data_IF_136278485438
#
_entry.id   IF_136278485438
#
_cell.length_a   1.000
_cell.length_b   1.000
_cell.length_c   1.000
_cell.angle_alpha   90.00
_cell.angle_beta   90.00
_cell.angle_gamma   90.00
#
_symmetry.space_group_name_H-M   'P 1'
#
loop_
_entity.id
_entity.type
_entity.pdbx_description
1 polymer ?
#
# COMPACT_ATOMS: atom_id res chain seq x y z
N UNK A 1 -2.38 10.60 24.50
CA UNK A 1 -1.84 9.53 23.84
C UNK A 1 -0.88 9.96 22.32
N UNK A 2 0.29 10.17 22.30
CA UNK A 2 0.69 10.08 21.09
C UNK A 2 0.21 9.23 20.18
N UNK A 3 0.19 9.26 18.77
CA UNK A 3 -0.09 8.34 17.62
C UNK A 3 1.35 7.47 17.30
N UNK A 4 1.79 8.45 16.84
CA UNK A 4 3.56 8.06 16.38
C UNK A 4 4.52 7.62 17.08
N UNK A 5 5.42 7.28 17.14
CA UNK A 5 6.08 6.38 18.05
C UNK A 5 7.19 7.99 18.14
N UNK A 6 7.91 7.89 19.17
CA UNK A 6 8.77 9.46 19.31
C UNK A 6 9.58 9.70 18.17
N UNK A 7 10.87 8.54 17.57
CA UNK A 7 11.66 8.85 16.82
C UNK A 7 10.81 9.21 15.33
N UNK A 8 10.04 9.47 15.24
CA UNK A 8 9.58 10.16 13.85
C UNK A 8 9.15 11.48 14.41
N UNK A 9 9.08 12.13 15.51
CA UNK A 9 9.19 13.59 15.84
C UNK A 9 10.99 14.16 15.73
N UNK A 10 11.63 13.39 14.97
CA UNK A 10 13.11 13.61 15.72
C UNK A 10 13.70 14.10 13.85
N UNK A 11 13.89 15.62 13.87
CA UNK A 11 14.43 15.83 12.64
C UNK A 11 15.36 15.29 11.54
N UNK A 12 16.36 14.69 12.32
CA UNK A 12 17.48 13.61 11.30
C UNK A 12 16.68 12.58 10.98
N UNK A 13 15.75 12.01 11.84
CA UNK A 13 14.91 10.93 11.08
C UNK A 13 14.14 11.38 9.60
N UNK A 14 13.55 12.68 9.89
CA UNK A 14 12.27 13.13 9.09
C UNK A 14 13.40 13.34 7.37
N UNK A 15 14.51 14.07 7.60
CA UNK A 15 15.59 14.19 6.77
C UNK A 15 15.82 12.73 5.84
N UNK A 16 16.42 12.04 6.84
CA UNK A 16 16.95 10.92 6.14
C UNK A 16 15.68 9.65 5.35
N UNK A 17 14.52 10.07 5.92
CA UNK A 17 13.45 9.12 5.45
C UNK A 17 13.29 10.15 4.06
N UNK A 18 13.02 11.63 4.11
CA UNK A 18 12.75 12.62 3.29
C UNK A 18 13.38 12.37 1.59
N UNK A 19 15.02 11.92 1.87
CA UNK A 19 15.78 12.07 1.17
C UNK A 19 15.74 10.69 0.19
N UNK A 20 15.80 9.67 1.41
CA UNK A 20 15.02 8.45 0.51
C UNK A 20 13.93 7.83 -0.08
N UNK A 21 12.91 8.64 0.47
CA UNK A 21 11.71 8.72 -0.16
C UNK A 21 12.15 9.38 -2.08
N UNK A 22 12.36 10.59 -2.07
CA UNK A 22 12.74 11.10 -2.72
C UNK A 22 13.40 10.37 -4.43
N UNK A 23 14.61 9.45 -3.33
CA UNK A 23 15.51 9.37 -4.57
C UNK A 23 14.53 7.59 -4.63
N UNK A 24 13.75 7.06 -3.68
CA UNK A 24 13.26 5.55 -4.15
C UNK A 24 11.84 5.68 -4.54
N UNK A 25 11.11 6.91 -4.04
CA UNK A 25 9.60 6.48 -4.33
C UNK A 25 8.99 5.47 -2.80
N UNK A 26 9.84 4.95 -2.12
CA UNK A 26 9.18 4.18 -1.32
C UNK A 26 10.09 4.19 0.25
N UNK A 27 9.66 4.78 1.48
CA UNK A 27 10.10 4.44 2.93
C UNK A 27 9.77 3.04 3.73
N UNK A 28 10.48 2.59 4.38
CA UNK A 28 10.12 1.58 5.27
C UNK A 28 9.81 2.57 6.90
N UNK A 29 9.18 2.18 7.26
CA UNK A 29 8.47 2.85 8.25
C UNK A 29 8.29 2.49 9.72
N UNK A 30 9.43 1.32 10.73
CA UNK A 30 9.15 -0.12 11.27
C UNK A 30 8.74 0.95 12.44
N UNK A 31 7.94 -0.05 13.02
CA UNK A 31 6.89 -0.02 14.39
C UNK A 31 6.23 1.99 14.72
N UNK A 32 5.50 2.31 12.97
CA UNK A 32 5.54 3.46 13.11
C UNK A 32 4.63 4.24 14.20
N UNK A 33 3.53 3.74 14.58
CA UNK A 33 2.76 3.37 15.84
C UNK A 33 3.24 3.17 17.03
N UNK A 34 3.01 3.88 18.00
CA UNK A 34 3.28 3.59 19.20
C UNK A 34 2.63 1.83 19.64
N UNK A 35 3.13 1.31 20.96
CA UNK A 35 2.76 -0.02 21.02
C UNK A 35 1.13 0.49 21.65
N UNK A 36 1.05 1.42 22.20
CA UNK A 36 -0.60 1.00 22.92
C UNK A 36 -1.84 1.74 21.48
N UNK A 37 -1.34 2.30 20.57
CA UNK A 37 -2.21 3.15 19.41
C UNK A 37 -2.24 1.54 18.31
N UNK A 38 -1.07 1.08 18.23
CA UNK A 38 -1.05 -0.07 17.59
C UNK A 38 -2.13 -1.26 18.00
N UNK A 39 -1.64 -1.35 19.42
CA UNK A 39 -2.71 -3.01 19.79
C UNK A 39 -4.61 -2.39 19.65
N UNK A 40 -4.50 -1.13 20.22
CA UNK A 40 -6.19 -0.65 19.54
C UNK A 40 -6.41 -0.74 18.23
N UNK A 41 -5.53 0.10 17.62
CA UNK A 41 -5.76 -0.18 15.99
C UNK A 41 -5.69 -2.03 15.20
N UNK A 42 -5.03 -2.62 15.92
CA UNK A 42 -4.50 -4.09 15.53
C UNK A 42 -6.34 -4.75 15.94
N UNK A 43 -7.02 -4.75 17.27
CA UNK A 43 -8.16 -4.83 17.50
C UNK A 43 -9.21 -4.33 17.26
N UNK A 44 -9.01 -3.26 16.26
CA UNK A 44 -10.19 -2.76 15.73
C UNK A 44 -10.34 -3.45 13.85
N UNK A 45 -9.18 -3.34 13.75
CA UNK A 45 -8.49 -4.36 12.03
C UNK A 45 -9.00 -5.85 12.21
N UNK A 46 -8.70 -6.50 13.57
CA UNK A 46 -10.04 -7.91 13.61
C UNK A 46 -10.89 -8.17 13.19
N UNK A 47 -11.61 -6.81 14.06
CA UNK A 47 -13.16 -6.77 14.41
C UNK A 47 -13.39 -6.76 12.76
N UNK A 48 -13.33 -6.13 11.81
CA UNK A 48 -13.45 -5.16 10.79
C UNK A 48 -13.20 -6.71 9.73
N UNK A 49 -12.21 -7.80 10.12
CA UNK A 49 -12.39 -8.86 8.90
C UNK A 49 -13.38 -9.69 8.39
N UNK A 50 -14.51 -9.72 9.42
CA UNK A 50 -15.53 -10.29 9.40
C UNK A 50 -16.54 -9.28 7.70
N UNK A 51 -15.93 -8.42 7.40
CA UNK A 51 -16.60 -7.57 6.56
C UNK A 51 -15.83 -7.67 5.27
N UNK A 52 -14.51 -8.34 5.28
CA UNK A 52 -13.58 -8.41 4.37
C UNK A 52 -14.95 -9.45 3.12
N UNK A 53 -14.31 -9.18 1.99
CA UNK A 53 -14.83 -9.80 0.67
C UNK A 53 -14.31 -10.04 -0.04
N UNK A 54 -14.05 -11.24 -0.64
CA UNK A 54 -12.98 -11.95 -1.22
C UNK A 54 -12.76 -11.43 -2.77
N UNK A 55 -11.94 -11.51 -3.42
CA UNK A 55 -11.67 -11.13 -4.80
C UNK A 55 -10.33 -12.36 -5.47
N UNK A 56 -11.07 -12.79 -6.50
CA UNK A 56 -10.49 -13.64 -7.09
C UNK A 56 -10.38 -13.50 -8.74
N UNK A 57 -9.68 -12.82 -9.44
CA UNK A 57 -9.67 -12.13 -10.68
C UNK A 57 -8.42 -11.44 -11.09
N UNK A 58 -8.14 -11.40 -12.51
CA UNK A 58 -6.79 -11.22 -13.48
C UNK A 58 -7.76 -9.78 -13.87
N UNK A 59 -7.11 -8.78 -13.51
CA UNK A 59 -7.10 -7.30 -13.67
C UNK A 59 -6.76 -6.70 -15.05
N UNK A 60 -7.51 -6.93 -15.85
CA UNK A 60 -7.79 -6.42 -17.23
C UNK A 60 -6.74 -4.91 -17.29
N UNK A 61 -5.72 -4.88 -18.54
CA UNK A 61 -5.08 -4.16 -18.31
C UNK A 61 -3.54 -4.87 -18.30
N UNK A 62 -3.25 -4.92 -17.16
CA UNK A 62 -1.99 -5.31 -16.47
C UNK A 62 -2.30 -7.06 -16.66
N UNK A 63 -3.07 -7.72 -16.76
CA UNK A 63 -2.70 -9.22 -17.07
C UNK A 63 -2.45 -9.68 -15.63
N UNK A 64 -2.37 -9.08 -14.25
CA UNK A 64 -2.45 -9.84 -13.52
C UNK A 64 -3.23 -9.78 -12.37
N UNK A 65 -2.97 -11.07 -10.85
CA UNK A 65 -4.14 -11.89 -10.36
C UNK A 65 -4.34 -10.63 -9.23
N UNK A 66 -5.35 -11.06 -8.71
CA UNK A 66 -5.75 -10.23 -7.60
C UNK A 66 -6.42 -11.26 -6.78
N UNK A 67 -5.55 -12.25 -5.55
CA UNK A 67 -6.12 -13.39 -4.99
C UNK A 67 -6.03 -12.65 -3.42
N UNK A 68 -7.10 -11.91 -3.22
CA UNK A 68 -7.33 -11.13 -1.40
C UNK A 68 -8.50 -11.08 -1.32
N UNK A 69 -9.04 -10.94 0.05
CA UNK A 69 -9.90 -10.47 0.96
C UNK A 69 -9.54 -8.50 0.71
N UNK A 70 -10.94 -7.92 0.55
CA UNK A 70 -10.79 -6.34 0.81
C UNK A 70 -11.78 -5.94 1.48
N UNK A 71 -11.55 -4.77 2.30
CA UNK A 71 -12.69 -3.68 2.36
C UNK A 71 -12.20 -2.29 2.21
N UNK A 72 -13.32 -1.83 1.65
CA UNK A 72 -13.15 -0.54 0.88
C UNK A 72 -13.34 0.70 1.78
N UNK A 73 -12.89 2.23 1.30
CA UNK A 73 -13.29 3.32 2.50
C UNK A 73 -14.80 3.15 2.51
N UNK A 74 -15.68 3.06 1.89
CA UNK A 74 -16.99 3.92 2.07
C UNK A 74 -17.38 2.58 3.41
N UNK A 75 -17.09 1.17 3.29
CA UNK A 75 -17.55 0.19 4.11
C UNK A 75 -16.90 0.30 5.56
N UNK A 76 -15.44 1.00 5.63
CA UNK A 76 -14.45 1.42 6.54
C UNK A 76 -15.06 2.42 7.10
N UNK A 77 -15.69 3.45 6.37
CA UNK A 77 -16.31 4.75 7.27
C UNK A 77 -17.97 4.39 8.24
N UNK A 78 -18.11 3.52 7.48
CA UNK A 78 -19.54 2.89 8.14
C UNK A 78 -19.53 2.06 9.02
N UNK A 79 -17.89 1.22 9.22
CA UNK A 79 -18.45 0.53 10.70
C UNK A 79 -16.84 0.82 11.57
N UNK A 80 -16.17 1.86 10.97
CA UNK A 80 -15.08 2.24 11.85
C UNK A 80 -14.71 3.53 11.57
N UNK A 81 -15.21 4.39 12.91
CA UNK A 81 -15.25 5.84 13.18
C UNK A 81 -13.23 5.73 13.84
N UNK A 82 -12.55 4.97 14.15
CA UNK A 82 -11.55 4.53 14.69
C UNK A 82 -10.49 4.62 13.37
N UNK A 83 -10.58 3.64 12.20
CA UNK A 83 -9.81 3.51 10.93
C UNK A 83 -9.92 5.66 10.34
N UNK A 84 -11.24 5.85 10.15
CA UNK A 84 -11.93 7.03 9.67
C UNK A 84 -10.58 8.45 10.14
N UNK A 85 -10.64 7.99 11.87
CA UNK A 85 -10.01 9.19 12.07
C UNK A 85 -8.39 9.05 12.57
N UNK A 86 -7.79 7.96 11.84
CA UNK A 86 -6.35 7.88 11.32
C UNK A 86 -6.39 8.43 9.91
N UNK A 87 -7.38 8.28 8.84
CA UNK A 87 -6.77 8.84 7.74
C UNK A 87 -6.75 10.66 7.87
N UNK A 88 -7.73 11.13 8.74
CA UNK A 88 -7.82 12.64 8.83
C UNK A 88 -6.68 12.97 10.02
N UNK A 89 -5.80 11.97 10.88
CA UNK A 89 -5.10 12.76 11.65
C UNK A 89 -4.03 13.19 11.41
N UNK A 90 -3.61 14.18 11.75
CA UNK A 90 -2.99 15.64 11.50
C UNK A 90 -1.48 15.26 11.71
N UNK A 91 -0.86 14.46 13.13
CA UNK A 91 -0.06 13.73 12.91
C UNK A 91 0.61 12.72 12.39
N UNK A 92 -0.18 12.09 11.85
CA UNK A 92 -0.13 11.14 10.27
C UNK A 92 0.23 12.06 9.11
N UNK A 93 -0.51 12.72 8.72
CA UNK A 93 -0.54 13.78 7.64
C UNK A 93 0.22 14.28 7.70
N UNK A 94 0.65 15.32 8.30
CA UNK A 94 2.11 15.89 8.83
C UNK A 94 3.23 15.16 8.76
N UNK A 95 3.31 13.64 9.34
CA UNK A 95 4.27 12.82 9.00
C UNK A 95 4.87 12.84 7.50
N UNK A 96 3.34 12.19 6.85
CA UNK A 96 3.25 12.10 5.43
C UNK A 96 4.03 13.34 4.47
N UNK A 97 3.83 14.58 4.52
CA UNK A 97 4.15 15.41 4.36
C UNK A 97 5.51 15.85 4.54
N UNK A 98 6.01 15.96 5.89
CA UNK A 98 7.21 15.49 6.15
C UNK A 98 8.20 14.79 5.13
N UNK A 99 8.03 13.47 4.84
CA UNK A 99 8.66 12.63 4.31
C UNK A 99 8.70 12.77 2.21
N UNK A 100 7.55 13.53 2.25
CA UNK A 100 7.47 13.36 0.99
C UNK A 100 8.04 14.65 0.68
N UNK A 101 8.39 15.79 1.35
CA UNK A 101 8.66 17.16 1.79
C UNK A 101 7.75 17.95 0.75
N UNK A 102 6.33 17.76 0.34
CA UNK A 102 5.13 18.71 0.04
C UNK A 102 3.74 18.46 0.67
N UNK A 103 2.91 19.08 0.24
CA UNK A 103 1.56 18.75 0.24
C UNK A 103 0.71 17.86 0.05
N UNK A 104 0.38 17.23 0.72
CA UNK A 104 -1.16 16.05 0.13
C UNK A 104 -2.14 16.92 0.24
N UNK A 105 -2.86 15.55 -0.80
CA UNK A 105 -4.60 16.12 -0.93
C UNK A 105 -5.28 14.43 -0.40
N UNK A 106 -6.48 15.09 0.31
CA UNK A 106 -7.12 13.72 0.77
C UNK A 106 -7.84 12.89 -0.63
N UNK A 107 -7.46 11.47 -1.01
CA UNK A 107 -8.09 11.09 -2.38
C UNK A 107 -9.95 10.83 -1.80
N UNK A 108 -10.06 11.22 -3.12
CA UNK A 108 -11.19 11.42 -3.16
C UNK A 108 -12.59 10.34 -3.90
N UNK A 109 -11.73 9.46 -4.38
CA UNK A 109 -12.76 7.91 -4.48
C UNK A 109 -12.86 7.58 -3.23
N UNK A 110 -13.96 6.88 -3.38
CA UNK A 110 -15.24 6.86 -1.75
C UNK A 110 -14.64 5.50 -1.30
N UNK A 111 -13.88 4.39 -2.09
CA UNK A 111 -13.30 2.98 -1.54
C UNK A 111 -11.98 3.16 -1.63
N UNK A 112 -11.27 4.01 -2.30
CA UNK A 112 -9.85 3.87 -2.32
C UNK A 112 -9.02 4.91 -1.34
N UNK A 113 -9.38 5.72 -0.99
CA UNK A 113 -8.78 6.66 0.29
C UNK A 113 -8.29 5.61 1.40
N UNK A 114 -8.69 4.53 1.76
CA UNK A 114 -9.08 3.82 2.94
C UNK A 114 -9.02 2.34 2.27
N UNK A 115 -8.20 1.22 2.29
CA UNK A 115 -8.44 -0.46 1.79
C UNK A 115 -8.01 -1.17 3.15
N UNK A 116 -8.59 -1.88 3.61
CA UNK A 116 -8.03 -2.89 4.32
C UNK A 116 -7.87 -4.24 3.07
N UNK A 117 -6.17 -4.69 2.81
CA UNK A 117 -6.05 -6.00 2.28
C UNK A 117 -5.59 -7.00 3.24
N UNK A 118 -6.39 -7.95 2.96
CA UNK A 118 -5.72 -9.65 3.82
C UNK A 118 -5.73 -10.48 2.49
N UNK A 119 -4.24 -11.18 2.82
CA UNK A 119 -4.27 -11.96 2.23
C UNK A 119 -4.58 -13.56 2.90
N UNK A 120 -5.02 -14.37 2.93
CA UNK A 120 -5.85 -15.31 3.87
C UNK A 120 -5.74 -16.79 3.47
N UNK A 121 -4.82 -17.00 2.13
CA UNK A 121 -4.97 -18.34 1.51
C UNK A 121 -3.27 -18.45 0.78
N UNK A 122 -3.25 -19.66 0.42
CA UNK A 122 -2.27 -19.97 -0.21
C UNK A 122 -2.63 -19.49 -1.37
N UNK A 123 -1.07 -18.82 -2.34
CA UNK A 123 -1.19 -18.48 -3.21
C UNK A 123 -1.68 -16.94 -3.64
N UNK A 124 -2.58 -16.27 -2.50
CA UNK A 124 -2.97 -15.56 -2.23
C UNK A 124 -1.76 -13.88 -2.22
N UNK A 125 -2.41 -12.89 -3.28
CA UNK A 125 -1.67 -12.09 -3.58
C UNK A 125 -2.35 -10.90 -4.37
N UNK A 126 -1.55 -9.43 -3.96
CA UNK A 126 -1.79 -8.58 -4.97
C UNK A 126 -1.10 -8.31 -5.84
N UNK A 127 -0.96 -8.70 -7.31
CA UNK A 127 -0.38 -8.69 -8.04
C UNK A 127 0.02 -7.14 -8.76
N UNK A 128 1.34 -6.90 -9.63
CA UNK A 128 1.60 -5.84 -10.01
C UNK A 128 0.89 -5.09 -10.62
N UNK A 129 0.94 -3.33 -10.11
CA UNK A 129 0.24 -2.58 -10.58
C UNK A 129 0.41 -1.19 -10.61
N UNK A 130 0.41 -0.25 -10.88
CA UNK A 130 0.65 1.22 -10.36
C UNK A 130 -1.28 1.69 -9.96
N UNK A 131 -1.45 2.49 -8.70
CA UNK A 131 -2.10 2.94 -8.22
C UNK A 131 -2.82 4.46 -8.58
N UNK A 132 -3.93 4.73 -9.37
CA UNK A 132 -4.66 5.90 -9.45
C UNK A 132 -4.21 7.00 -8.24
N UNK A 133 -3.92 6.67 -6.94
CA UNK A 133 -3.76 7.51 -6.27
C UNK A 133 -2.02 7.37 -6.10
N UNK A 134 -1.98 8.76 -5.83
CA UNK A 134 -0.52 9.33 -5.71
C UNK A 134 0.34 8.60 -4.56
N UNK A 135 -0.07 9.06 -3.81
CA UNK A 135 0.75 8.29 -2.10
C UNK A 135 -0.08 7.69 -1.59
N UNK A 136 0.67 6.33 -0.92
CA UNK A 136 -0.07 5.25 0.14
C UNK A 136 0.96 5.21 1.00
N UNK A 137 0.40 5.34 2.41
CA UNK A 137 0.76 4.73 3.50
C UNK A 137 0.25 3.53 3.84
N UNK A 138 1.20 2.46 4.14
CA UNK A 138 0.45 0.96 4.47
C UNK A 138 1.09 0.76 5.80
N UNK A 139 0.01 0.48 6.68
CA UNK A 139 0.02 -0.15 7.74
C UNK A 139 0.30 -1.59 7.94
N UNK A 140 1.09 -2.33 8.40
CA UNK A 140 1.12 -4.04 8.48
C UNK A 140 0.82 -4.84 9.91
N UNK A 141 -0.25 -5.40 10.44
CA UNK A 141 -1.16 -5.69 11.18
C UNK A 141 -0.85 -6.83 11.60
N UNK A 142 -0.39 -7.36 10.37
CA UNK A 142 -0.32 -9.55 10.56
C UNK A 142 0.91 -9.18 9.12
N UNK A 143 1.84 -10.72 8.92
CA UNK A 143 2.64 -10.97 8.82
C UNK A 143 3.05 -11.90 8.20
N UNK A 144 3.36 -12.84 7.36
CA UNK A 144 4.31 -14.19 7.41
C UNK A 144 5.75 -14.18 7.73
N UNK A 145 6.27 -15.03 8.22
CA UNK A 145 8.14 -15.09 8.39
C UNK A 145 8.12 -14.62 6.08
N UNK A 146 9.63 -14.26 6.34
CA UNK A 146 9.85 -13.72 4.77
C UNK A 146 9.76 -15.00 3.84
N UNK A 147 9.95 -16.12 4.55
CA UNK A 147 10.65 -17.16 3.46
C UNK A 147 9.16 -17.54 3.00
N UNK A 148 7.66 -17.52 3.60
CA UNK A 148 6.35 -17.39 3.22
C UNK A 148 5.55 -16.12 2.21
N UNK A 149 6.46 -15.62 1.72
CA UNK A 149 5.75 -14.89 0.84
C UNK A 149 5.31 -13.37 1.37
N UNK A 150 4.52 -12.51 0.94
CA UNK A 150 3.59 -11.43 1.45
C UNK A 150 4.46 -10.42 1.57
N UNK A 151 5.78 -10.36 0.52
CA UNK A 151 7.08 -9.19 0.52
C UNK A 151 6.18 -8.33 -0.58
N UNK A 152 6.82 -6.93 -0.44
CA UNK A 152 6.00 -6.06 -1.21
C UNK A 152 7.56 -6.34 -2.09
N UNK A 153 7.03 -6.13 -3.42
CA UNK A 153 8.40 -5.90 -4.51
C UNK A 153 8.05 -4.32 -5.20
N UNK A 154 8.67 -3.86 -5.74
CA UNK A 154 8.45 -2.46 -6.68
C UNK A 154 9.94 -2.19 -7.42
N UNK A 155 9.24 -1.41 -8.42
CA UNK A 155 10.05 -1.09 -9.49
C UNK A 155 10.07 0.73 -9.49
N UNK A 156 10.48 1.36 -9.07
CA UNK A 156 10.67 2.74 -8.90
C UNK A 156 10.72 3.43 -10.85
N UNK A 157 10.32 4.29 -10.95
CA UNK A 157 10.08 4.80 -12.38
C UNK A 157 9.72 4.05 -12.99
N UNK A 158 8.89 3.72 -12.97
CA UNK A 158 8.17 2.27 -14.21
C UNK A 158 7.64 2.88 -15.28
N UNK A 159 6.95 3.87 -15.69
CA UNK A 159 6.71 4.67 -16.04
C UNK A 159 8.10 5.06 -17.68
N UNK A 160 8.51 5.70 -16.96
CA UNK A 160 10.35 6.06 -17.60
C UNK A 160 11.06 5.27 -17.84
N UNK A 161 10.95 3.82 -17.25
CA UNK A 161 11.73 2.76 -17.90
C UNK A 161 10.90 2.09 -18.87
N UNK A 162 9.61 2.19 -18.74
CA UNK A 162 8.87 1.68 -19.84
C UNK A 162 9.14 2.22 -21.37
N UNK A 163 8.65 3.52 -21.55
CA UNK A 163 9.35 4.26 -22.31
C UNK A 163 10.15 4.13 -22.91
N UNK A 164 11.09 4.25 -21.93
CA UNK A 164 12.82 3.90 -22.57
C UNK A 164 12.83 2.42 -23.59
N UNK A 165 12.13 0.97 -22.97
CA UNK A 165 12.07 0.29 -23.83
C UNK A 165 11.32 -0.34 -24.70
N UNK A 166 9.90 0.96 -24.99
CA UNK A 166 9.00 1.04 -25.85
C UNK A 166 8.05 -0.10 -25.21
N UNK A 167 7.77 -0.42 -23.72
CA UNK A 167 7.15 -0.80 -23.24
C UNK A 167 5.30 -0.01 -22.74
N UNK A 168 4.36 -0.21 -22.96
CA UNK A 168 3.25 0.48 -22.29
C UNK A 168 3.18 -0.09 -20.25
N UNK A 169 3.23 0.88 -19.67
CA UNK A 169 3.50 0.87 -18.16
C UNK A 169 2.07 0.32 -17.85
N UNK A 170 0.61 0.05 -18.53
CA UNK A 170 -0.21 -0.91 -17.99
C UNK A 170 -0.57 -1.68 -18.38
N UNK A 171 0.24 -1.89 -19.87
CA UNK A 171 -0.86 -3.00 -20.53
C UNK A 171 0.17 -4.45 -20.74
N UNK A 172 -0.66 -5.30 -20.28
CA UNK A 172 0.55 -6.82 -20.38
C UNK A 172 1.57 -6.85 -20.19
N UNK A 173 1.67 -6.12 -19.28
CA UNK A 173 2.90 -6.16 -18.39
C UNK A 173 4.22 -6.52 -17.87
N UNK A 174 3.90 -8.21 -18.25
CA UNK A 174 4.71 -9.64 -17.94
C UNK A 174 5.98 -9.70 -18.26
N UNK A 175 5.87 -9.32 -19.96
CA UNK A 175 7.52 -9.20 -20.22
C UNK A 175 8.04 -7.95 -19.83
N UNK A 176 7.85 -6.72 -19.97
CA UNK A 176 8.19 -5.98 -18.93
C UNK A 176 8.78 -6.05 -17.30
N UNK A 177 8.01 -6.57 -16.54
CA UNK A 177 8.41 -6.80 -15.19
C UNK A 177 9.51 -7.90 -15.46
N UNK A 178 9.39 -8.96 -16.35
CA UNK A 178 10.64 -10.14 -16.09
C UNK A 178 11.71 -9.57 -17.23
N UNK A 179 12.08 -8.39 -18.01
CA UNK A 179 13.03 -7.50 -18.35
C UNK A 179 13.44 -7.21 -17.10
N UNK A 180 12.72 -5.82 -16.43
CA UNK A 180 13.65 -5.45 -15.27
C UNK A 180 13.61 -6.31 -14.14
N UNK A 181 13.10 -7.58 -13.96
CA UNK A 181 13.87 -8.30 -13.01
C UNK A 181 15.52 -9.08 -13.69
N UNK A 182 15.11 -9.43 -15.02
CA UNK A 182 16.82 -9.73 -15.46
C UNK A 182 17.94 -8.57 -15.40
N UNK A 183 17.42 -7.06 -15.09
CA UNK A 183 18.06 -5.68 -14.87
C UNK A 183 18.27 -5.66 -13.47
N UNK A 184 17.69 -6.62 -12.60
CA UNK A 184 17.81 -6.20 -10.92
C UNK A 184 17.32 -4.85 -10.71
N UNK A 185 16.38 -4.47 -11.25
CA UNK A 185 15.49 -3.18 -11.02
C UNK A 185 14.71 -3.60 -9.82
N UNK A 186 14.29 -4.69 -9.77
CA UNK A 186 13.47 -5.11 -8.48
C UNK A 186 13.99 -4.99 -7.32
N UNK A 187 12.66 -3.84 -6.38
CA UNK A 187 13.54 -4.01 -4.98
C UNK A 187 12.45 -4.66 -4.27
N UNK A 188 13.25 -5.55 -2.98
CA UNK A 188 12.48 -6.41 -2.42
C UNK A 188 12.29 -6.11 -1.06
N UNK A 189 11.17 -5.90 -0.49
CA UNK A 189 11.01 -5.56 1.14
C UNK A 189 10.03 -6.78 2.15
N UNK A 190 10.73 -7.38 2.93
CA UNK A 190 9.80 -7.85 4.38
C UNK A 190 9.64 -6.86 5.26
N UNK A 191 8.73 -6.97 5.75
CA UNK A 191 7.46 -6.20 6.95
C UNK A 191 7.19 -7.18 8.15
N UNK A 192 7.49 -6.80 9.27
CA UNK A 192 6.85 -7.17 10.31
C UNK A 192 5.32 -6.80 10.81
N UNK A 193 4.75 -7.59 11.90
CA UNK A 193 3.70 -6.87 12.04
C UNK A 193 3.86 -5.31 13.22
N UNK A 194 3.28 -4.11 12.87
CA UNK A 194 3.50 -2.73 13.55
C UNK A 194 4.28 -1.80 12.75
N UNK A 195 5.00 -2.62 11.21
CA UNK A 195 5.78 -2.15 10.22
C UNK A 195 4.38 -1.47 9.57
N UNK A 196 5.19 0.14 8.94
CA UNK A 196 4.49 1.00 8.29
C UNK A 196 5.44 0.55 6.67
N UNK A 197 4.77 1.29 5.30
CA UNK A 197 5.53 1.99 4.34
C UNK A 197 4.76 3.19 3.73
N UNK A 198 5.63 3.88 2.77
CA UNK A 198 4.79 4.82 2.56
C UNK A 198 6.03 4.68 0.99
N UNK A 199 4.27 4.89 0.14
CA UNK A 199 4.97 4.52 -1.75
C UNK A 199 4.44 5.54 -2.41
N UNK A 200 5.39 6.10 -3.33
CA UNK A 200 4.53 6.70 -5.00
C UNK A 200 3.74 5.67 -5.29
N UNK A 201 2.76 5.45 -5.12
CA UNK A 201 2.34 4.23 -5.51
C UNK A 201 2.09 4.34 -7.46
N UNK A 202 1.64 5.46 -8.10
CA UNK A 202 1.56 5.71 -9.14
C UNK A 202 2.57 5.71 -10.28
N UNK A 203 4.09 5.90 -9.43
CA UNK A 203 5.01 6.09 -10.09
C UNK A 203 6.08 4.58 -10.10
N UNK A 204 5.67 4.01 -8.93
CA UNK A 204 6.37 2.53 -8.80
C UNK A 204 5.67 1.68 -8.77
N UNK A 205 5.60 0.78 -9.74
CA UNK A 205 5.08 -0.37 -10.64
C UNK A 205 5.67 -1.33 -8.90
N UNK A 206 4.25 -1.83 -8.53
CA UNK A 206 4.36 -3.03 -7.07
C UNK A 206 3.42 -3.87 -7.28
N UNK A 207 3.96 -4.97 -5.81
CA UNK A 207 3.11 -6.13 -5.83
C UNK A 207 3.26 -6.29 -4.48
N UNK A 208 2.08 -7.38 -4.17
CA UNK A 208 2.49 -8.22 -2.96
C UNK A 208 2.95 -9.42 -3.36
N UNK A 209 3.78 -10.65 -2.64
CA UNK A 209 4.17 -11.97 -3.40
C UNK A 209 3.56 -12.52 -2.99
N UNK A 210 3.05 -14.00 -3.67
CA UNK A 210 2.20 -14.94 -3.50
C UNK A 210 2.48 -15.41 -1.89
N UNK A 211 1.38 -16.16 -1.18
CA UNK A 211 1.51 -16.59 0.06
C UNK A 211 1.85 -18.23 -0.22
N UNK A 212 3.11 -19.03 0.29
CA UNK A 212 3.16 -20.15 -0.16
C UNK A 212 2.88 -21.10 0.92
N UNK A 213 2.46 -20.91 1.72
CA UNK A 213 1.54 -22.03 2.83
C UNK A 213 0.28 -21.37 3.10
N UNK A 214 -0.21 -22.89 3.69
CA UNK A 214 -1.69 -22.26 4.35
C UNK A 214 -1.70 -21.73 5.53
N UNK A 215 -2.26 -21.42 6.13
CA UNK A 215 -2.73 -21.00 7.68
C UNK A 215 -1.63 -19.64 7.75
N UNK A 216 -1.59 -19.28 6.86
CA UNK A 216 -0.69 -17.83 6.81
C UNK A 216 -1.09 -16.94 6.43
N UNK A 217 -1.10 -15.33 7.03
CA UNK A 217 -2.17 -14.05 6.84
C UNK A 217 -1.00 -13.03 6.42
N UNK A 218 -1.54 -11.62 5.76
CA UNK A 218 -0.66 -10.99 5.37
C UNK A 218 -1.95 -9.84 5.61
N UNK A 219 -2.44 -9.04 6.93
CA UNK A 219 -3.24 -8.21 6.61
C UNK A 219 -2.81 -6.58 6.91
N UNK A 220 -3.25 -5.91 5.97
CA UNK A 220 -2.34 -4.53 6.08
C UNK A 220 -3.41 -3.28 5.79
N UNK A 221 -3.56 -2.45 6.48
CA UNK A 221 -4.39 -0.88 5.88
C UNK A 221 -3.34 -0.03 5.43
N UNK A 222 -4.21 0.35 3.83
CA UNK A 222 -3.34 1.89 2.99
C UNK A 222 -4.02 2.43 3.25
N UNK A 223 -3.65 3.70 2.97
CA UNK A 223 -4.27 5.40 3.40
C UNK A 223 -4.03 6.07 2.38
N UNK A 224 -4.63 6.31 1.18
CA UNK A 224 -4.59 6.64 -0.04
C UNK A 224 -4.72 8.26 0.25
N UNK A 225 -3.35 8.58 -0.69
CA UNK A 225 -3.18 10.44 -0.67
C UNK A 225 -3.12 10.79 -2.32
N UNK A 226 -3.23 12.04 -2.28
CA UNK A 226 -3.25 12.75 -3.94
C UNK A 226 -2.10 14.11 -3.99
N UNK A 227 -1.23 14.25 -5.12
CA UNK A 227 -0.26 15.08 -5.28
C UNK A 227 -1.18 15.89 -5.87
N UNK A 228 -2.30 16.48 -6.06
CA UNK A 228 -3.29 17.42 -6.74
C UNK A 228 -4.54 17.72 -5.73
N UNK A 229 -5.00 18.57 -5.54
CA UNK A 229 -6.28 18.71 -5.19
C UNK A 229 -7.55 17.95 -6.11
N UNK A 230 -7.13 18.23 -7.48
CA UNK A 230 -8.46 17.72 -8.46
C UNK A 230 -7.58 16.30 -9.11
N UNK A 231 -7.45 15.61 -8.64
CA UNK A 231 -7.03 14.17 -9.28
C UNK A 231 -8.11 13.41 -10.51
N UNK A 232 -7.28 12.42 -11.60
CA UNK A 232 -8.15 11.73 -11.87
C UNK A 232 -7.97 10.31 -11.92
N UNK A 233 -9.27 9.55 -11.44
CA UNK A 233 -9.04 8.75 -11.43
C UNK A 233 -9.17 7.26 -12.25
N UNK A 234 -7.99 6.59 -12.81
CA UNK A 234 -8.33 5.38 -14.06
C UNK A 234 -9.87 4.72 -13.63
N UNK A 235 -9.77 3.35 -13.99
CA UNK A 235 -10.95 2.30 -14.08
C UNK A 235 -10.26 1.06 -13.12
N UNK A 236 -9.39 0.93 -12.29
CA UNK A 236 -8.58 -0.28 -11.86
C UNK A 236 -9.46 -0.15 -9.94
N UNK A 237 -9.50 0.92 -9.57
CA UNK A 237 -10.38 0.90 -8.27
C UNK A 237 -11.34 0.66 -8.18
N UNK A 238 -12.36 1.28 -8.94
CA UNK A 238 -14.03 1.13 -9.62
C UNK A 238 -14.05 -0.79 -9.94
N UNK A 239 -13.21 -1.49 -10.57
CA UNK A 239 -13.05 -2.87 -11.04
C UNK A 239 -12.76 -3.49 -9.24
N UNK A 240 -12.26 -3.17 -8.54
CA UNK A 240 -11.11 -4.12 -7.46
C UNK A 240 -12.70 -3.51 -6.42
N UNK A 241 -13.37 -2.82 -6.27
CA UNK A 241 -14.45 -2.39 -5.03
C UNK A 241 -15.82 -2.40 -5.36
N UNK A 242 -16.07 -2.32 -6.52
CA UNK A 242 -17.46 -2.61 -7.16
C UNK A 242 -17.89 -3.85 -6.32
N UNK A 243 -18.89 -3.98 -6.06
CA UNK A 243 -20.15 -4.79 -4.95
C UNK A 243 -20.50 -5.73 -6.44
N UNK A 244 -20.35 -7.15 -6.43
CA UNK A 244 -20.43 -8.03 -7.29
C UNK A 244 -21.99 -8.20 -6.51
#
# INVERSE_FOLDING_TARGET
MNLLSEKYSQEKILVELQQEFACKGYVKLPSLLNSEAFSFLQAEVKRLEQFVTKRNFTMPGYETPRLMSILGGRRILQESLTLWSLYSNYEVVKLIQAIIGGKIYPCLHGDEFMIMNCLLSNQATHGWHLDDTAYVLTLIFEAPPVENGGLVEFVQGWREWCSSIGAAPEEKIKPAVEKARAENLIQVKHHLPGDAYLLRADQCLHRVTELVRENICRVAVSLAYEATPDPKYGFTATRLYSEI
#
